data_IF_234607054625
#
_entry.id   IF_234607054625
#
_cell.length_a   1.000
_cell.length_b   1.000
_cell.length_c   1.000
_cell.angle_alpha   90.00
_cell.angle_beta   90.00
_cell.angle_gamma   90.00
#
_symmetry.space_group_name_H-M   'P 1'
#
loop_
_entity.id
_entity.type
_entity.pdbx_description
1 polymer ?
#
# COMPACT_ATOMS: atom_id res chain seq x y z
N UNK A 1 0.08 11.18 1.17
CA UNK A 1 -1.65 10.73 1.20
C UNK A 1 -1.45 11.00 2.62
N UNK A 2 -2.34 12.33 2.97
CA UNK A 2 -1.91 12.53 4.26
C UNK A 2 -3.07 12.39 5.15
N UNK A 3 -4.45 11.43 4.71
CA UNK A 3 -5.51 10.65 5.75
C UNK A 3 -5.66 9.35 4.89
N UNK A 4 -5.34 8.30 5.39
CA UNK A 4 -5.63 7.17 4.26
C UNK A 4 -6.97 6.62 4.13
N UNK A 5 -7.67 6.69 5.37
CA UNK A 5 -8.87 6.29 5.67
C UNK A 5 -9.71 7.40 5.59
N UNK A 6 -11.13 7.07 4.85
CA UNK A 6 -12.32 8.27 4.45
C UNK A 6 -12.35 8.77 3.35
N UNK A 7 -12.98 9.98 3.02
CA UNK A 7 -13.08 10.65 2.11
C UNK A 7 -11.85 11.61 1.12
N UNK A 8 -11.59 11.37 0.42
CA UNK A 8 -10.74 12.03 -0.49
C UNK A 8 -10.98 12.94 -1.22
N UNK A 9 -10.09 13.74 -1.64
CA UNK A 9 -10.25 14.80 -2.68
C UNK A 9 -10.42 13.94 -4.09
N UNK A 10 -11.17 14.49 -5.08
CA UNK A 10 -11.73 13.90 -6.28
C UNK A 10 -10.42 13.40 -6.86
N UNK A 11 -9.41 14.20 -6.96
CA UNK A 11 -8.02 14.01 -7.69
C UNK A 11 -7.48 12.71 -7.03
N UNK A 12 -7.20 12.72 -5.59
CA UNK A 12 -6.64 11.79 -5.08
C UNK A 12 -7.70 10.44 -5.27
N UNK A 13 -8.97 10.30 -4.95
CA UNK A 13 -9.56 9.34 -5.16
C UNK A 13 -9.63 8.95 -6.62
N UNK A 14 -9.42 9.77 -7.70
CA UNK A 14 -8.46 8.71 -9.11
C UNK A 14 -7.65 7.85 -8.88
N UNK A 15 -6.53 8.89 -8.62
CA UNK A 15 -5.09 8.17 -8.68
C UNK A 15 -5.47 6.52 -7.82
N UNK A 16 -6.12 6.90 -6.33
CA UNK A 16 -6.70 5.51 -5.57
C UNK A 16 -7.42 4.41 -6.24
N UNK A 17 -8.56 5.01 -7.28
CA UNK A 17 -9.25 3.63 -7.99
C UNK A 17 -8.28 2.97 -9.30
N UNK A 18 -7.27 4.01 -10.18
CA UNK A 18 -6.02 3.13 -10.49
C UNK A 18 -5.33 2.42 -10.03
N UNK A 19 -4.92 2.59 -8.58
CA UNK A 19 -3.72 2.30 -8.27
C UNK A 19 -4.37 0.60 -7.51
N UNK A 20 -5.53 0.41 -7.30
CA UNK A 20 -6.29 -0.38 -6.31
C UNK A 20 -6.60 -1.06 -7.82
N UNK A 21 -6.78 -0.65 -8.95
CA UNK A 21 -7.40 -1.56 -9.89
C UNK A 21 -6.31 -2.68 -10.89
N UNK A 22 -5.05 -2.57 -10.40
CA UNK A 22 -3.83 -2.76 -11.06
C UNK A 22 -4.37 -4.16 -10.78
N UNK A 23 -3.58 -4.93 -11.63
CA UNK A 23 -3.20 -6.46 -11.50
C UNK A 23 -3.16 -7.18 -10.13
N UNK A 24 -3.16 -8.09 -9.54
CA UNK A 24 -3.03 -9.15 -8.36
C UNK A 24 -1.68 -9.47 -8.30
N UNK A 25 -1.03 -9.90 -9.37
CA UNK A 25 0.17 -10.79 -8.80
C UNK A 25 0.84 -9.09 -8.75
N UNK A 26 2.27 -9.52 -7.92
CA UNK A 26 2.94 -8.45 -7.06
C UNK A 26 2.36 -7.09 -6.74
N UNK A 27 1.08 -7.04 -6.14
CA UNK A 27 0.51 -6.40 -5.73
C UNK A 27 0.72 -6.64 -3.95
N UNK A 28 1.08 -4.85 -3.47
CA UNK A 28 1.34 -4.98 -2.39
C UNK A 28 0.16 -5.00 -1.14
N UNK A 29 0.55 -5.63 -0.02
CA UNK A 29 -0.72 -5.94 0.62
C UNK A 29 -0.05 -5.92 2.18
N UNK A 30 -1.56 -5.80 3.71
CA UNK A 30 -0.83 -5.68 4.48
C UNK A 30 -1.21 -6.70 5.17
N UNK A 31 -0.76 -8.28 5.92
CA UNK A 31 -1.08 -9.33 6.47
C UNK A 31 -1.73 -8.75 8.23
N UNK A 32 -2.20 -8.64 8.59
CA UNK A 32 -2.66 -8.34 9.92
C UNK A 32 -2.45 -9.57 10.47
N UNK A 33 -1.55 -9.75 11.09
CA UNK A 33 -0.10 -10.86 12.37
C UNK A 33 -1.28 -10.63 14.15
N UNK A 34 -0.92 -9.16 14.11
CA UNK A 34 -1.81 -9.35 15.89
C UNK A 34 -3.43 -8.05 15.53
N UNK A 35 -4.56 -9.04 15.90
CA UNK A 35 -5.76 -7.16 15.86
C UNK A 35 -5.23 -5.91 16.21
N UNK A 36 -5.75 -5.36 14.98
CA UNK A 36 -5.53 -3.87 15.34
C UNK A 36 -4.03 -3.25 16.19
N UNK A 37 -2.79 -3.80 16.00
CA UNK A 37 -1.70 -3.80 16.71
C UNK A 37 -0.58 -4.31 15.61
N UNK A 38 -0.45 -4.86 15.06
CA UNK A 38 0.81 -5.62 13.68
C UNK A 38 0.32 -6.04 12.64
N UNK A 39 0.71 -5.18 11.90
CA UNK A 39 0.49 -5.38 10.27
C UNK A 39 2.17 -5.87 9.35
N UNK A 40 1.74 -6.84 8.80
CA UNK A 40 3.07 -7.24 7.77
C UNK A 40 3.46 -6.98 6.27
N UNK A 41 4.27 -6.22 5.91
CA UNK A 41 3.96 -5.85 4.39
C UNK A 41 4.15 -8.06 3.61
N UNK A 42 3.30 -8.02 2.91
CA UNK A 42 3.40 -8.60 1.74
C UNK A 42 3.20 -8.56 0.19
N UNK A 43 3.45 -8.97 -0.49
CA UNK A 43 3.10 -9.22 -2.25
C UNK A 43 2.79 -10.37 -2.65
N UNK A 44 1.15 -9.92 -3.16
CA UNK A 44 0.31 -11.27 -3.69
C UNK A 44 1.29 -12.03 -4.79
N UNK A 45 1.28 -13.53 -5.06
CA UNK A 45 1.36 -14.39 -5.94
C UNK A 45 0.68 -13.49 -7.19
N UNK A 46 -0.44 -13.23 -7.33
CA UNK A 46 -1.68 -13.45 -8.39
C UNK A 46 -1.82 -14.80 -8.54
N UNK A 47 -1.82 -15.51 -8.00
CA UNK A 47 -2.25 -17.06 -8.21
C UNK A 47 -3.58 -17.36 -7.03
N UNK A 48 -4.69 -17.76 -7.37
CA UNK A 48 -5.19 -18.19 -6.76
C UNK A 48 -4.89 -19.56 -5.85
N UNK A 49 -5.37 -19.12 -4.42
CA UNK A 49 -4.63 -20.46 -3.33
C UNK A 49 -3.44 -20.35 -3.09
N UNK A 50 -2.64 -19.67 -3.69
CA UNK A 50 -1.41 -19.35 -3.03
C UNK A 50 -1.26 -18.11 -1.57
N UNK A 51 -1.08 -18.68 -1.18
CA UNK A 51 -0.07 -17.36 -0.14
C UNK A 51 0.19 -15.96 -0.30
N UNK A 52 0.22 -15.03 0.30
CA UNK A 52 1.25 -14.27 -0.41
C UNK A 52 2.56 -14.32 0.06
N UNK A 53 3.26 -13.77 -0.62
CA UNK A 53 4.61 -13.25 0.02
C UNK A 53 5.32 -12.31 0.97
N UNK A 54 5.25 -13.10 2.43
CA UNK A 54 5.93 -11.69 3.58
C UNK A 54 7.11 -11.46 3.26
N UNK A 55 6.96 -10.64 3.91
CA UNK A 55 8.29 -9.44 3.83
C UNK A 55 8.99 -9.06 5.29
N UNK A 56 9.73 -8.34 5.37
CA UNK A 56 10.39 -8.62 6.50
C UNK A 56 9.76 -7.04 7.65
N UNK A 57 9.27 -6.40 6.26
CA UNK A 57 8.84 -5.00 7.53
C UNK A 57 7.32 -5.09 8.13
N UNK A 58 7.51 -5.04 9.18
CA UNK A 58 6.17 -4.74 10.47
C UNK A 58 5.92 -3.54 10.79
N UNK A 59 4.51 -2.98 10.70
CA UNK A 59 4.15 -1.99 11.53
C UNK A 59 3.26 -2.19 12.54
N UNK A 60 3.14 -0.89 13.07
CA UNK A 60 2.32 -1.25 14.79
C UNK A 60 1.68 0.15 14.56
N UNK A 61 1.41 0.97 13.33
CA UNK A 61 0.39 1.76 13.18
C UNK A 61 0.04 1.40 11.60
N UNK A 62 -1.32 1.41 11.64
CA UNK A 62 -2.17 0.98 10.52
C UNK A 62 -2.04 2.24 9.25
N UNK A 63 -2.19 3.35 9.30
CA UNK A 63 -2.19 4.96 9.18
C UNK A 63 -0.52 4.94 8.23
N UNK A 64 0.31 4.68 9.13
CA UNK A 64 1.77 4.37 8.50
C UNK A 64 1.89 3.23 7.19
N UNK A 65 1.12 1.74 7.95
CA UNK A 65 1.44 0.49 6.49
C UNK A 65 0.69 1.72 5.47
N UNK A 66 -0.68 2.01 5.67
CA UNK A 66 -1.39 2.19 4.36
C UNK A 66 -0.54 3.35 3.53
N UNK A 67 0.06 4.37 4.15
CA UNK A 67 0.85 5.21 3.49
C UNK A 67 2.11 4.63 3.03
N UNK A 68 2.25 3.46 3.11
CA UNK A 68 3.78 2.91 2.50
C UNK A 68 3.02 1.90 1.72
N UNK A 69 2.02 1.31 1.89
CA UNK A 69 1.44 0.67 0.25
C UNK A 69 0.95 1.17 -0.59
N UNK A 70 0.54 3.04 -0.13
CA UNK A 70 0.36 3.85 -1.42
C UNK A 70 2.17 4.11 -1.86
N UNK A 71 2.81 4.21 -1.26
CA UNK A 71 4.01 4.91 -2.09
C UNK A 71 4.72 3.73 -2.92
N UNK A 72 4.89 2.54 -2.30
CA UNK A 72 5.09 1.63 -2.90
C UNK A 72 4.56 1.30 -4.45
N UNK A 73 2.89 1.09 -4.75
CA UNK A 73 2.22 0.96 -5.71
C UNK A 73 2.16 1.73 -6.57
N UNK A 74 2.44 3.26 -5.90
CA UNK A 74 2.69 3.99 -6.64
C UNK A 74 4.15 4.14 -7.68
N UNK A 75 5.47 4.02 -6.45
CA UNK A 75 6.71 3.63 -6.96
C UNK A 75 6.62 2.59 -8.56
N UNK A 76 6.02 1.35 -8.36
CA UNK A 76 5.37 0.85 -9.23
C UNK A 76 4.79 1.12 -10.63
N UNK A 77 3.58 1.73 -10.56
CA UNK A 77 3.00 2.60 -11.47
C UNK A 77 3.51 3.37 -12.06
N UNK A 78 4.16 4.48 -11.35
CA UNK A 78 4.88 5.54 -12.29
C UNK A 78 6.05 5.84 -12.24
N UNK A 79 7.08 4.82 -11.73
CA UNK A 79 8.09 4.49 -12.28
C UNK A 79 8.93 5.35 -11.01
N UNK A 80 8.65 6.53 -10.50
CA UNK A 80 9.09 7.07 -9.21
C UNK A 80 8.81 7.38 -8.29
N UNK A 81 10.08 7.57 -7.27
CA UNK A 81 9.54 7.90 -5.87
C UNK A 81 8.40 9.30 -5.46
N UNK A 82 7.28 8.70 -4.74
CA UNK A 82 6.62 9.85 -4.36
C UNK A 82 7.30 10.71 -3.62
N UNK A 83 7.48 11.88 -3.66
CA UNK A 83 8.20 13.39 -3.44
C UNK A 83 6.95 14.46 -3.30
N UNK A 84 6.46 14.33 -1.91
CA UNK A 84 5.59 15.67 -1.34
C UNK A 84 6.22 16.61 -0.78
N UNK A 85 6.08 17.92 -1.32
CA UNK A 85 6.85 19.27 -1.33
C UNK A 85 7.54 19.24 0.65
N UNK A 86 8.84 18.63 0.35
CA UNK A 86 9.85 18.89 1.35
C UNK A 86 10.24 17.41 2.39
N UNK A 87 9.45 16.11 2.06
CA UNK A 87 9.67 15.34 2.67
C UNK A 87 9.81 13.81 1.78
N UNK A 88 11.01 13.40 1.67
CA UNK A 88 10.99 11.98 1.02
C UNK A 88 10.53 11.06 2.05
N UNK A 89 10.20 10.82 1.59
CA UNK A 89 9.34 8.96 2.45
C UNK A 89 10.26 7.77 1.77
#
# INVERSE_FOLDING_TARGET
MAKPVGLHSPGLQRVLNVLRGEPLAGKYVLIEVTPHQCWQLARLSGIRGQAPIVLDTVFTDLLTAEREVFALRWREHVGQDLVLDGASW
#
